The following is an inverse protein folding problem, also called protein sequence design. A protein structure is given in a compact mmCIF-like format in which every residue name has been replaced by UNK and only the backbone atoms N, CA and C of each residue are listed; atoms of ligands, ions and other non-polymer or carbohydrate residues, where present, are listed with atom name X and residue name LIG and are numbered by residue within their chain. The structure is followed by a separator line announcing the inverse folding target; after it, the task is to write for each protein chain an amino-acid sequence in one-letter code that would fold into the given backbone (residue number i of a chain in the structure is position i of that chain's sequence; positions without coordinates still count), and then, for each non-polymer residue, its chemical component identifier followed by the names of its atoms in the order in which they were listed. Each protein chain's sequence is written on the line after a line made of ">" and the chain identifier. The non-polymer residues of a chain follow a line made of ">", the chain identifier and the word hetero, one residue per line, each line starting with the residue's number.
data_IF_465413787936
#
_entry.id   IF_465413787936
#
_cell.length_a   1.000
_cell.length_b   1.000
_cell.length_c   1.000
_cell.angle_alpha   90.00
_cell.angle_beta   90.00
_cell.angle_gamma   90.00
#
_symmetry.space_group_name_H-M   'P 1'
#
loop_
_entity.id
_entity.type
_entity.pdbx_description
1 polymer ?
#
# COMPACT_ATOMS: atom_id res chain seq x y z
N UNK A 1 0.80 -13.52 -9.44
CA UNK A 1 1.92 -13.60 -8.16
C UNK A 1 3.08 -14.09 -8.60
N UNK A 2 2.53 -15.63 -9.22
CA UNK A 2 3.88 -16.69 -9.49
C UNK A 2 5.04 -15.84 -10.34
N UNK A 3 5.17 -14.85 -11.08
CA UNK A 3 6.19 -14.06 -11.74
C UNK A 3 6.81 -13.20 -10.45
N UNK A 4 6.40 -12.54 -9.44
CA UNK A 4 6.89 -11.73 -8.55
C UNK A 4 7.58 -12.54 -7.85
N UNK A 5 6.90 -13.58 -7.46
CA UNK A 5 7.91 -14.58 -6.37
C UNK A 5 8.77 -15.37 -6.90
N UNK A 6 8.82 -15.37 -8.33
CA UNK A 6 9.79 -16.20 -9.18
C UNK A 6 11.22 -15.65 -9.04
N UNK A 7 11.12 -14.30 -9.29
CA UNK A 7 12.02 -13.45 -8.81
C UNK A 7 12.81 -13.12 -7.60
N UNK A 8 11.61 -13.72 -6.42
CA UNK A 8 12.34 -13.39 -4.90
C UNK A 8 11.47 -12.17 -4.21
N UNK A 9 10.56 -11.87 -5.47
CA UNK A 9 9.45 -10.61 -4.79
C UNK A 9 8.64 -10.77 -3.85
N UNK A 10 8.39 -10.43 -2.95
CA UNK A 10 7.48 -10.65 -1.83
C UNK A 10 6.23 -9.30 -2.04
N UNK A 11 4.91 -10.55 -2.03
CA UNK A 11 3.41 -10.07 -2.37
C UNK A 11 2.70 -9.39 -1.19
N UNK A 12 2.70 -8.15 -1.17
CA UNK A 12 1.66 -7.87 0.06
C UNK A 12 0.87 -7.85 -0.57
N UNK A 13 -0.90 -8.52 -0.08
CA UNK A 13 -2.18 -8.40 -0.92
C UNK A 13 -3.19 -7.85 0.46
N UNK A 14 -4.02 -6.86 0.03
CA UNK A 14 -4.93 -6.37 0.77
C UNK A 14 -6.04 -6.46 0.24
N UNK A 15 -6.99 -6.62 0.97
CA UNK A 15 -8.18 -7.73 0.32
C UNK A 15 -8.91 -8.23 1.14
N UNK A 16 -10.60 -8.37 1.38
CA UNK A 16 -11.03 -9.26 2.03
C UNK A 16 -10.89 -10.80 2.16
N UNK A 17 -11.04 -11.20 3.53
CA UNK A 17 -10.58 -12.37 3.91
C UNK A 17 -11.45 -14.13 2.67
N UNK A 18 -9.99 -14.62 2.92
CA UNK A 18 -10.59 -16.01 2.20
C UNK A 18 -10.49 -15.27 0.68
N UNK A 19 -10.49 -14.53 0.22
CA UNK A 19 -10.18 -14.38 -1.28
C UNK A 19 -9.00 -14.76 -2.07
N UNK A 20 -9.72 -15.55 -3.03
CA UNK A 20 -8.37 -15.48 -4.04
C UNK A 20 -7.16 -15.35 -4.25
N UNK A 21 -6.65 -13.40 -3.98
CA UNK A 21 -5.92 -12.55 -4.14
C UNK A 21 -4.96 -12.74 -2.97
N UNK A 22 -6.04 -13.09 -1.76
CA UNK A 22 -5.35 -13.01 -0.03
C UNK A 22 -4.62 -14.13 -0.20
N UNK A 23 -5.36 -15.16 -0.38
CA UNK A 23 -4.63 -16.57 0.08
C UNK A 23 -3.20 -16.90 -1.14
N UNK A 24 -3.34 -16.20 -2.31
CA UNK A 24 -2.16 -16.20 -2.96
C UNK A 24 -0.53 -15.14 -2.60
N UNK A 25 -1.29 -14.67 -1.79
CA UNK A 25 0.07 -13.15 -1.20
C UNK A 25 1.06 -13.69 -0.55
N UNK A 26 1.92 -13.25 -0.61
CA UNK A 26 3.10 -13.52 0.70
C UNK A 26 2.57 -13.46 2.01
N UNK A 27 2.53 -12.01 2.25
CA UNK A 27 2.16 -11.43 3.41
C UNK A 27 0.28 -10.78 3.10
N UNK A 28 -0.32 -11.39 3.61
CA UNK A 28 -2.00 -11.01 3.42
C UNK A 28 -2.39 -10.11 4.34
N UNK A 29 -2.99 -9.33 3.96
CA UNK A 29 -3.50 -8.36 4.64
C UNK A 29 -5.19 -8.26 4.63
N UNK A 30 -5.57 -9.05 5.86
CA UNK A 30 -7.35 -9.27 5.09
C UNK A 30 -8.01 -7.90 5.55
N UNK A 31 -8.67 -7.49 5.04
CA UNK A 31 -9.70 -6.30 5.28
C UNK A 31 -10.96 -6.22 5.08
N UNK A 32 -11.84 -6.71 5.77
CA UNK A 32 -13.39 -7.07 5.77
C UNK A 32 -14.08 -5.87 6.29
N UNK A 33 -14.88 -5.16 5.98
CA UNK A 33 -15.60 -4.37 6.16
C UNK A 33 -16.84 -4.74 5.83
N UNK A 34 -17.79 -4.50 6.79
CA UNK A 34 -19.49 -4.84 6.32
C UNK A 34 -19.92 -3.84 5.81
N UNK A 35 -20.48 -3.46 5.02
CA UNK A 35 -21.46 -2.74 4.36
C UNK A 35 -22.84 -2.46 4.29
N UNK A 36 -23.50 -1.21 4.63
CA UNK A 36 -24.96 -1.54 4.65
C UNK A 36 -25.43 -1.06 2.97
N UNK A 37 -25.15 -1.66 2.38
CA UNK A 37 -25.89 -1.86 0.88
C UNK A 37 -26.96 -0.91 -0.04
N UNK A 38 -27.33 -1.13 1.34
CA UNK A 38 -29.12 -0.20 1.30
C UNK A 38 -28.48 1.30 1.15
N UNK A 39 -27.92 2.14 1.61
CA UNK A 39 -27.62 3.55 1.51
C UNK A 39 -26.83 4.52 0.69
N UNK A 40 -25.60 3.24 0.36
CA UNK A 40 -24.60 4.07 -0.05
C UNK A 40 -23.80 2.85 -0.84
N UNK A 41 -23.25 3.85 -2.01
CA UNK A 41 -22.35 2.85 -2.62
C UNK A 41 -20.50 2.66 -1.76
N UNK A 42 -19.18 1.36 -2.21
CA UNK A 42 -18.72 1.24 -0.90
C UNK A 42 -17.59 1.76 -0.48
N UNK A 43 -18.06 3.10 0.38
CA UNK A 43 -17.03 4.04 0.92
C UNK A 43 -16.32 3.53 2.05
N UNK A 44 -16.61 2.79 2.91
CA UNK A 44 -15.89 2.39 4.03
C UNK A 44 -14.85 1.32 3.54
N UNK A 45 -15.29 0.33 2.86
CA UNK A 45 -14.15 -0.79 2.00
C UNK A 45 -12.66 0.28 1.87
N UNK A 46 -13.09 1.41 0.70
CA UNK A 46 -12.44 2.31 0.22
C UNK A 46 -11.34 3.04 1.17
N UNK A 47 -12.14 3.41 2.25
CA UNK A 47 -11.33 4.14 3.18
C UNK A 47 -10.36 3.06 4.31
N UNK A 48 -10.98 2.25 4.30
CA UNK A 48 -10.14 0.99 5.09
C UNK A 48 -8.85 0.98 4.70
N UNK A 49 -8.63 0.25 2.69
CA UNK A 49 -7.88 0.06 2.78
C UNK A 49 -6.97 1.07 2.20
N UNK A 50 -7.46 2.47 2.00
CA UNK A 50 -6.55 3.80 2.04
C UNK A 50 -5.74 3.87 3.50
N UNK A 51 -6.37 3.69 4.68
CA UNK A 51 -5.44 4.02 6.03
C UNK A 51 -4.30 2.31 5.78
N UNK A 52 -4.76 1.27 5.01
CA UNK A 52 -3.90 0.40 5.31
C UNK A 52 -2.68 0.85 4.71
N UNK A 53 -2.91 1.23 3.39
CA UNK A 53 -1.85 1.68 2.42
C UNK A 53 -0.91 3.34 3.61
N UNK A 54 -1.53 3.83 3.80
CA UNK A 54 -1.25 5.04 4.74
C UNK A 54 -0.29 4.65 6.04
N UNK A 55 -0.39 4.00 6.89
CA UNK A 55 0.33 2.97 8.17
C UNK A 55 1.06 2.07 7.04
N UNK A 56 1.41 1.38 6.37
CA UNK A 56 2.22 1.12 4.94
C UNK A 56 3.53 1.78 5.22
N UNK A 57 3.24 2.98 4.37
CA UNK A 57 4.22 4.02 4.06
C UNK A 57 4.70 4.80 5.13
N UNK A 58 4.34 5.17 6.25
CA UNK A 58 4.78 5.72 7.25
C UNK A 58 5.62 4.93 7.83
N UNK A 59 5.48 3.62 8.47
CA UNK A 59 6.34 2.36 8.50
C UNK A 59 7.74 2.18 7.61
N UNK A 60 7.48 2.42 6.44
CA UNK A 60 8.78 2.24 5.44
C UNK A 60 9.49 3.74 5.67
N UNK A 61 8.36 4.67 6.03
CA UNK A 61 9.55 6.31 5.97
C UNK A 61 10.31 6.49 7.10
N UNK A 62 9.15 5.58 8.46
CA UNK A 62 10.01 5.51 9.88
C UNK A 62 11.58 4.21 9.43
N UNK A 63 10.56 3.30 9.37
CA UNK A 63 12.10 2.36 8.88
C UNK A 63 13.62 2.68 8.11
N UNK A 64 13.61 3.53 6.99
CA UNK A 64 14.36 4.01 6.58
C UNK A 64 15.32 4.87 7.23
N UNK A 65 14.81 5.70 7.86
CA UNK A 65 15.17 6.69 9.08
C UNK A 65 15.29 7.82 8.61
N UNK A 66 16.44 8.84 8.98
CA UNK A 66 17.19 10.37 8.50
C UNK A 66 17.49 10.23 6.83
N UNK A 67 18.19 8.95 6.66
CA UNK A 67 18.96 8.57 4.98
C UNK A 67 17.64 9.13 4.04
N UNK A 68 15.94 8.55 4.17
CA UNK A 68 15.39 9.40 3.57
C UNK A 68 15.13 11.18 3.24
N UNK A 69 15.16 11.37 4.63
CA UNK A 69 14.94 12.62 4.32
C UNK A 69 16.06 13.64 2.92
N UNK A 70 17.73 12.95 3.08
CA UNK A 70 18.72 13.94 2.50
C UNK A 70 17.55 12.77 0.75
N UNK A 71 17.38 11.78 0.55
CA UNK A 71 16.96 11.15 -0.67
C UNK A 71 15.73 12.16 -1.49
N UNK A 72 15.04 12.93 -0.07
CA UNK A 72 13.63 13.23 -0.88
C UNK A 72 14.24 14.79 -1.19
N UNK A 73 14.75 15.16 -0.52
CA UNK A 73 15.53 16.71 -0.97
C UNK A 73 16.51 16.54 -2.06
N UNK A 74 17.23 15.67 -2.78
CA UNK A 74 17.84 15.74 -3.84
C UNK A 74 16.60 15.35 -5.00
N UNK A 75 15.70 14.50 -4.43
CA UNK A 75 14.48 14.75 -5.63
C UNK A 75 13.72 15.59 -5.66
N UNK A 76 13.47 16.05 -4.55
CA UNK A 76 12.90 17.51 -4.83
C UNK A 76 13.95 18.80 -5.75
N UNK A 77 14.92 19.01 -5.26
CA UNK A 77 15.65 19.79 -5.71
C UNK A 77 16.08 19.84 -7.58
N UNK A 78 15.89 18.22 -7.83
CA UNK A 78 16.04 17.63 -9.21
C UNK A 78 14.49 18.21 -9.82
N UNK A 79 13.48 18.26 -9.04
CA UNK A 79 11.94 18.14 -10.02
C UNK A 79 12.15 19.92 -9.91
N UNK A 80 12.60 20.70 -8.90
CA UNK A 80 12.65 22.16 -9.48
C UNK A 80 13.46 22.75 -10.45
N UNK A 81 14.66 21.60 -10.91
CA UNK A 81 14.94 22.27 -12.32
C UNK A 81 13.98 22.23 -13.39
N UNK A 82 13.27 21.50 -13.48
CA UNK A 82 12.33 20.86 -14.66
C UNK A 82 11.05 21.51 -14.62
N UNK A 83 10.94 22.89 -13.81
CA UNK A 83 9.77 23.38 -13.64
C UNK A 83 10.39 25.06 -14.57
N UNK A 84 9.69 25.18 -15.63
CA UNK A 84 10.47 25.78 -16.63
C UNK A 84 8.69 26.66 -16.08
#
# INVERSE_FOLDING_TARGET
>A
MDVVKSVGGIVIGIAPSGSPVIQKASIPIEVDVEEDIEIYTPLSSRIAHLVVIDVLAIGVAKHKGPKLHDHLFRLKQGLRKLRV
#
